data_IF_713058125959
#
_entry.id   IF_713058125959
#
_cell.length_a   1.000
_cell.length_b   1.000
_cell.length_c   1.000
_cell.angle_alpha   90.00
_cell.angle_beta   90.00
_cell.angle_gamma   90.00
#
_symmetry.space_group_name_H-M   'P 1'
#
loop_
_entity.id
_entity.type
_entity.pdbx_description
1 polymer ?
#
# COMPACT_ATOMS: atom_id res chain seq x y z
N UNK A 1 25.79 26.46 62.94
CA UNK A 1 25.55 25.88 62.06
C UNK A 1 24.08 26.03 61.40
N UNK A 2 24.37 26.39 60.17
CA UNK A 2 22.38 26.67 59.86
C UNK A 2 23.19 27.19 58.03
N UNK A 3 23.97 26.73 57.38
CA UNK A 3 23.62 27.56 55.82
C UNK A 3 23.11 27.24 55.21
N UNK A 4 21.61 28.22 55.32
CA UNK A 4 20.74 28.32 53.93
C UNK A 4 21.23 28.26 52.76
N UNK A 5 21.15 27.32 51.73
CA UNK A 5 21.70 27.31 50.06
C UNK A 5 20.16 27.87 49.68
N UNK A 6 20.40 28.92 49.19
CA UNK A 6 19.57 29.79 48.29
C UNK A 6 19.53 29.05 46.89
N UNK A 7 18.39 28.34 46.52
CA UNK A 7 17.98 27.69 45.54
C UNK A 7 17.86 28.66 44.32
N UNK A 8 18.43 29.56 43.68
CA UNK A 8 18.44 30.01 42.49
C UNK A 8 18.00 28.92 41.61
N UNK A 9 16.32 29.72 40.86
CA UNK A 9 16.41 28.69 39.29
C UNK A 9 17.28 28.81 38.33
N UNK A 10 17.85 27.72 38.10
CA UNK A 10 18.81 27.87 36.68
C UNK A 10 18.14 28.35 35.44
N UNK A 11 19.04 29.12 34.90
CA UNK A 11 18.17 30.10 33.79
C UNK A 11 18.07 28.52 33.01
N UNK A 12 17.27 28.96 32.26
CA UNK A 12 16.27 28.42 30.70
C UNK A 12 17.64 28.88 30.14
N UNK A 13 18.51 28.35 29.46
CA UNK A 13 19.55 28.69 28.61
C UNK A 13 18.66 28.87 26.90
N UNK A 14 19.46 30.00 26.62
CA UNK A 14 18.74 30.65 25.53
C UNK A 14 19.16 29.43 24.22
N UNK A 15 18.34 28.78 23.63
CA UNK A 15 18.22 28.11 22.26
C UNK A 15 19.25 28.41 21.28
N UNK A 16 20.38 29.12 20.80
CA UNK A 16 20.95 29.41 20.24
C UNK A 16 20.31 29.05 18.83
N UNK A 17 19.85 30.28 18.17
CA UNK A 17 19.42 29.94 16.60
C UNK A 17 21.03 29.52 15.82
N UNK A 18 20.04 28.76 14.69
CA UNK A 18 20.83 28.57 13.26
C UNK A 18 21.60 27.84 13.06
N UNK A 19 21.36 26.72 14.10
CA UNK A 19 22.02 25.01 13.60
C UNK A 19 20.46 23.94 13.21
N UNK A 20 20.23 23.97 12.06
CA UNK A 20 19.16 23.59 11.63
C UNK A 20 19.17 22.14 11.68
N UNK A 21 18.17 21.40 12.88
CA UNK A 21 17.96 20.28 13.58
C UNK A 21 18.63 19.13 12.29
N UNK A 22 19.88 18.46 12.83
CA UNK A 22 20.04 17.34 11.77
C UNK A 22 18.90 16.27 11.43
N UNK A 23 18.15 16.14 12.89
CA UNK A 23 16.95 15.43 13.05
C UNK A 23 15.91 15.92 11.81
N UNK A 24 15.92 17.10 12.17
CA UNK A 24 14.49 17.57 11.35
C UNK A 24 15.01 17.35 10.10
N UNK A 25 16.13 17.50 9.22
CA UNK A 25 16.70 17.81 7.77
C UNK A 25 16.64 16.36 7.30
N UNK A 26 16.86 15.18 8.40
CA UNK A 26 16.94 13.74 7.67
C UNK A 26 15.48 13.14 7.47
N UNK A 27 14.57 13.69 8.60
CA UNK A 27 13.61 13.07 8.58
C UNK A 27 12.58 14.00 7.05
N UNK A 28 13.09 14.78 6.72
CA UNK A 28 12.77 15.53 5.08
C UNK A 28 12.98 14.96 4.65
N UNK A 29 14.25 14.43 4.39
CA UNK A 29 15.00 13.93 2.90
C UNK A 29 14.23 12.59 2.96
N UNK A 30 14.11 11.68 4.22
CA UNK A 30 13.76 10.21 4.38
C UNK A 30 12.03 10.45 3.53
N UNK A 31 11.52 11.62 4.46
CA UNK A 31 9.99 11.95 3.54
C UNK A 31 10.01 12.27 2.19
N UNK A 32 11.13 12.80 1.45
CA UNK A 32 10.98 13.35 0.31
C UNK A 32 11.54 11.67 -0.39
N UNK A 33 12.00 11.19 -0.03
CA UNK A 33 12.58 9.97 -0.23
C UNK A 33 11.82 9.03 -0.88
N UNK A 34 10.48 8.64 0.49
CA UNK A 34 9.37 8.02 0.62
C UNK A 34 8.75 8.04 -0.70
N UNK A 35 8.36 9.33 -0.54
CA UNK A 35 7.21 10.16 -1.40
C UNK A 35 7.53 9.79 -2.76
N UNK A 36 8.85 9.81 -2.97
CA UNK A 36 9.47 9.90 -4.40
C UNK A 36 9.41 8.65 -4.87
N UNK A 37 9.71 7.57 -4.44
CA UNK A 37 10.20 6.35 -4.58
C UNK A 37 8.68 5.62 -4.46
N UNK A 38 7.55 5.62 -3.32
CA UNK A 38 5.93 5.07 -3.58
C UNK A 38 5.72 5.79 -4.83
N UNK A 39 5.61 6.82 -5.00
CA UNK A 39 5.21 7.69 -6.28
C UNK A 39 5.51 7.48 -7.86
N UNK A 40 6.86 6.50 -7.88
CA UNK A 40 7.87 5.95 -8.84
C UNK A 40 6.64 4.74 -8.81
N UNK A 41 6.91 4.07 -7.99
CA UNK A 41 6.06 2.57 -8.20
C UNK A 41 4.38 2.32 -8.16
N UNK A 42 3.85 3.60 -7.59
CA UNK A 42 2.50 3.45 -7.87
C UNK A 42 1.86 3.78 -9.36
N UNK A 43 2.91 5.13 -9.75
CA UNK A 43 2.39 5.42 -11.24
C UNK A 43 3.11 4.81 -12.29
N UNK A 44 4.18 4.03 -12.08
CA UNK A 44 4.95 2.97 -12.61
C UNK A 44 3.89 1.59 -12.76
N UNK A 45 3.02 1.58 -11.60
CA UNK A 45 2.47 0.25 -11.14
C UNK A 45 1.00 0.35 -12.17
N UNK A 46 0.57 1.92 -12.44
CA UNK A 46 -0.70 2.49 -12.87
C UNK A 46 -0.31 2.09 -14.62
N UNK A 47 0.80 2.55 -15.26
CA UNK A 47 1.37 2.16 -16.63
C UNK A 47 1.34 0.68 -16.93
N UNK A 48 1.69 -0.17 -16.01
CA UNK A 48 1.87 -1.18 -16.08
C UNK A 48 0.73 -2.37 -16.30
N UNK A 49 -0.38 -1.60 -15.49
CA UNK A 49 -1.59 -2.34 -15.62
C UNK A 49 -2.13 -1.50 -16.56
N UNK A 50 -2.27 -0.32 -17.43
CA UNK A 50 -2.73 0.03 -18.33
C UNK A 50 -2.56 -0.49 -19.52
N UNK A 51 -0.81 -0.80 -19.61
CA UNK A 51 -0.11 -1.76 -20.38
C UNK A 51 -0.71 -3.42 -21.02
N UNK A 52 -1.03 -4.03 -19.85
CA UNK A 52 -2.00 -5.17 -19.79
C UNK A 52 -3.41 -5.27 -20.09
N UNK A 53 -3.87 -3.85 -19.65
CA UNK A 53 -5.54 -4.15 -19.90
C UNK A 53 -5.41 -3.40 -21.43
N UNK A 54 -4.64 -2.47 -21.87
CA UNK A 54 -5.05 -2.10 -23.02
C UNK A 54 -4.90 -2.69 -24.49
N UNK A 55 -5.11 -2.17 -25.67
CA UNK A 55 -4.47 -2.90 -26.88
C UNK A 55 -3.52 -3.23 -27.05
N UNK A 56 -3.35 -4.93 -27.68
CA UNK A 56 -2.06 -5.43 -27.71
C UNK A 56 -1.59 -5.09 -28.67
N UNK A 57 -1.37 -3.83 -29.42
CA UNK A 57 -0.34 -3.60 -29.95
C UNK A 57 1.17 -2.50 -29.72
N UNK A 58 1.29 -3.01 -28.58
CA UNK A 58 2.83 -2.25 -27.64
C UNK A 58 3.34 -3.23 -27.77
N UNK A 59 5.16 -3.18 -27.82
CA UNK A 59 5.96 -4.24 -27.11
C UNK A 59 5.73 -4.30 -25.04
N UNK A 60 4.87 -5.24 -25.16
CA UNK A 60 4.44 -5.28 -23.92
C UNK A 60 6.23 -5.68 -23.08
N UNK A 61 6.69 -4.60 -22.12
CA UNK A 61 7.63 -4.44 -21.22
C UNK A 61 7.49 -6.64 -20.57
N UNK A 62 9.20 -7.12 -20.32
CA UNK A 62 8.80 -8.14 -19.95
C UNK A 62 8.45 -8.02 -18.53
N UNK A 63 6.59 -8.91 -17.83
CA UNK A 63 6.40 -8.51 -17.16
C UNK A 63 7.06 -9.03 -15.95
N UNK A 64 7.92 -9.63 -15.99
CA UNK A 64 8.93 -9.89 -14.85
C UNK A 64 10.20 -8.78 -14.43
N UNK A 65 10.45 -8.20 -14.82
CA UNK A 65 11.76 -7.15 -14.85
C UNK A 65 10.29 -5.86 -14.87
N UNK A 66 9.75 -5.61 -14.71
CA UNK A 66 8.14 -4.77 -14.48
C UNK A 66 8.12 -5.13 -13.09
N UNK A 67 7.48 -5.91 -13.01
CA UNK A 67 7.12 -6.05 -11.42
C UNK A 67 8.48 -6.05 -10.58
N UNK A 68 9.94 -6.69 -10.91
CA UNK A 68 10.79 -6.39 -10.17
C UNK A 68 11.05 -5.07 -9.73
N UNK A 69 11.34 -4.16 -10.80
CA UNK A 69 11.71 -2.90 -10.47
C UNK A 69 10.71 -1.97 -10.00
N UNK A 70 9.17 -2.25 -10.13
CA UNK A 70 8.71 -1.35 -9.18
C UNK A 70 8.15 -2.10 -7.59
N UNK A 71 8.67 -3.11 -7.24
CA UNK A 71 9.03 -3.72 -6.44
C UNK A 71 10.17 -3.09 -5.10
N UNK A 72 11.23 -3.67 -6.06
CA UNK A 72 12.46 -2.53 -5.52
C UNK A 72 11.78 -1.03 -4.70
N UNK A 73 11.52 -0.22 -6.41
CA UNK A 73 11.20 0.91 -5.70
C UNK A 73 10.05 0.79 -4.93
N UNK A 74 9.22 -0.26 -4.64
CA UNK A 74 8.32 0.12 -3.25
C UNK A 74 8.87 0.01 -1.84
N UNK A 75 9.52 -0.85 -1.67
CA UNK A 75 10.17 -1.60 -0.86
C UNK A 75 11.40 -0.08 -0.79
N UNK A 76 11.55 0.11 -1.13
CA UNK A 76 12.40 1.30 -1.22
C UNK A 76 12.00 2.44 -0.61
N UNK A 77 10.57 2.75 -1.25
CA UNK A 77 9.89 4.10 -0.11
C UNK A 77 9.09 3.44 1.20
N UNK A 78 8.94 2.24 1.34
CA UNK A 78 8.17 1.96 2.18
C UNK A 78 9.15 1.71 3.17
N UNK A 79 10.37 1.38 2.99
CA UNK A 79 11.71 1.24 4.31
C UNK A 79 11.60 2.86 4.90
N UNK A 80 11.76 3.13 3.56
CA UNK A 80 12.05 5.16 3.85
C UNK A 80 11.12 5.92 4.77
N UNK A 81 9.91 5.25 4.36
CA UNK A 81 8.52 5.63 4.93
C UNK A 81 8.24 5.45 6.60
N UNK A 82 8.97 3.80 7.11
CA UNK A 82 8.79 3.57 8.03
C UNK A 82 9.98 4.21 9.30
N UNK A 83 11.25 4.12 8.17
CA UNK A 83 12.46 5.20 9.15
C UNK A 83 11.93 6.75 9.60
N UNK A 84 11.65 7.42 8.81
CA UNK A 84 10.45 8.65 8.74
C UNK A 84 9.74 8.62 9.94
N UNK A 85 8.60 7.83 9.83
CA UNK A 85 7.59 8.12 11.13
C UNK A 85 8.31 7.47 12.16
N UNK A 86 9.25 6.42 12.37
CA UNK A 86 9.32 5.34 13.56
C UNK A 86 10.53 6.13 14.00
N UNK A 87 11.61 5.95 13.24
CA UNK A 87 13.19 6.45 13.70
C UNK A 87 12.63 8.12 14.29
N UNK A 88 12.18 8.84 13.36
CA UNK A 88 12.66 10.66 13.14
C UNK A 88 11.11 11.08 13.70
N UNK A 89 10.11 10.20 13.66
CA UNK A 89 8.90 10.98 14.32
C UNK A 89 8.17 11.83 13.43
N UNK A 90 7.99 11.48 12.61
CA UNK A 90 7.35 12.97 11.35
C UNK A 90 6.01 12.05 11.01
N UNK A 91 5.17 13.48 11.79
CA UNK A 91 3.89 13.83 11.33
C UNK A 91 3.21 13.93 10.29
N UNK A 92 3.88 14.39 9.18
CA UNK A 92 2.95 14.67 7.98
C UNK A 92 3.10 13.32 7.10
N UNK A 93 3.86 12.25 7.76
CA UNK A 93 4.29 11.42 6.18
C UNK A 93 3.33 10.38 6.46
N UNK A 94 2.47 10.18 7.90
CA UNK A 94 1.23 9.10 8.31
C UNK A 94 -0.01 9.72 7.75
N UNK A 95 0.24 11.48 7.44
CA UNK A 95 -1.32 11.42 6.73
C UNK A 95 -1.58 11.55 5.17
N UNK A 96 -0.25 11.67 4.95
CA UNK A 96 0.03 11.42 3.04
C UNK A 96 -0.05 9.77 2.94
N UNK A 97 0.45 8.98 3.67
CA UNK A 97 0.50 7.78 3.77
C UNK A 97 -1.11 7.22 3.30
N UNK A 98 -2.16 7.87 4.58
CA UNK A 98 -3.19 7.57 4.42
C UNK A 98 -4.02 8.35 3.23
N UNK A 99 -4.16 9.58 2.65
CA UNK A 99 -4.44 9.99 1.03
C UNK A 99 -3.78 8.79 0.36
N UNK A 100 -2.92 8.09 0.60
CA UNK A 100 -2.64 7.71 -0.68
C UNK A 100 -3.20 5.79 -0.48
N UNK A 101 -3.01 5.80 0.51
CA UNK A 101 -4.14 4.68 0.27
C UNK A 101 -5.31 4.58 -0.30
N UNK A 102 -6.11 5.60 0.05
CA UNK A 102 -7.21 5.99 -0.89
C UNK A 102 -7.16 5.85 -2.50
N UNK A 103 -6.10 6.71 -2.63
CA UNK A 103 -5.41 7.08 -3.96
C UNK A 103 -5.40 5.16 -4.81
N UNK A 104 -4.83 4.71 -4.09
CA UNK A 104 -4.48 3.26 -3.78
C UNK A 104 -6.01 2.23 -4.57
N UNK A 105 -6.42 2.16 -3.41
CA UNK A 105 -8.26 1.97 -3.63
C UNK A 105 -8.90 2.01 -4.35
N UNK A 106 -8.91 3.49 -5.03
CA UNK A 106 -9.39 3.71 -6.32
C UNK A 106 -9.20 2.93 -7.53
N UNK A 107 -8.06 3.39 -7.42
CA UNK A 107 -7.02 2.64 -8.71
C UNK A 107 -7.47 0.89 -8.69
N UNK A 108 -7.71 0.12 -7.43
CA UNK A 108 -7.51 -0.77 -7.55
C UNK A 108 -8.88 -1.34 -7.61
N UNK A 109 -9.94 -0.59 -7.36
CA UNK A 109 -11.78 -0.56 -7.50
C UNK A 109 -11.58 -0.28 -9.27
N UNK A 110 -10.83 0.62 -9.97
CA UNK A 110 -10.72 0.96 -11.58
C UNK A 110 -10.44 -0.25 -12.12
N UNK A 111 -9.21 -0.77 -11.71
CA UNK A 111 -8.62 -2.01 -12.10
C UNK A 111 -9.57 -3.41 -11.82
N UNK A 112 -9.94 -3.74 -11.14
CA UNK A 112 -10.77 -4.55 -10.43
C UNK A 112 -12.15 -4.64 -11.52
N UNK A 113 -13.24 -3.30 -11.63
CA UNK A 113 -13.71 -3.18 -13.07
C UNK A 113 -13.61 -3.76 -14.21
N UNK A 114 -12.51 -3.15 -14.79
CA UNK A 114 -11.48 -3.21 -16.15
C UNK A 114 -11.45 -4.70 -16.09
N UNK A 115 -11.07 -5.38 -15.23
CA UNK A 115 -10.63 -6.87 -15.54
C UNK A 115 -11.92 -7.63 -15.34
N UNK A 116 -13.15 -7.16 -14.81
CA UNK A 116 -14.53 -7.81 -14.73
C UNK A 116 -14.86 -7.90 -16.28
N UNK A 117 -15.21 -6.40 -16.84
CA UNK A 117 -15.67 -6.43 -18.03
C UNK A 117 -14.87 -7.49 -18.90
N UNK A 118 -13.38 -7.62 -18.96
CA UNK A 118 -12.98 -8.87 -19.94
C UNK A 118 -13.48 -10.28 -19.47
N UNK A 119 -13.37 -10.17 -18.32
CA UNK A 119 -13.83 -12.00 -17.43
C UNK A 119 -15.34 -11.53 -18.41
N UNK A 120 -16.07 -10.69 -18.17
CA UNK A 120 -17.38 -10.51 -18.79
C UNK A 120 -17.24 -11.18 -20.04
N UNK A 121 -16.35 -10.49 -21.17
CA UNK A 121 -16.50 -10.49 -22.36
C UNK A 121 -15.89 -11.90 -22.87
N UNK A 122 -15.29 -12.70 -22.02
CA UNK A 122 -14.59 -14.18 -22.19
C UNK A 122 -13.93 -13.59 -23.31
N UNK A 123 -13.10 -12.41 -23.61
CA UNK A 123 -11.80 -12.72 -24.59
C UNK A 123 -10.61 -12.50 -23.99
N UNK A 124 -10.01 -13.34 -23.52
CA UNK A 124 -8.95 -13.90 -22.53
C UNK A 124 -8.88 -15.25 -23.03
N UNK A 125 -7.14 -15.05 -23.13
CA UNK A 125 -6.65 -16.52 -22.89
C UNK A 125 -5.55 -16.94 -21.36
N UNK A 126 -5.36 -18.08 -21.32
CA UNK A 126 -5.03 -17.86 -19.93
C UNK A 126 -3.65 -17.06 -19.57
N UNK A 127 -3.04 -17.38 -20.02
CA UNK A 127 -1.77 -16.01 -19.92
C UNK A 127 -2.41 -14.61 -19.69
N UNK A 128 -3.44 -14.22 -20.53
CA UNK A 128 -3.67 -12.75 -20.26
C UNK A 128 -4.40 -13.32 -18.73
N UNK A 129 -5.47 -13.82 -18.20
CA UNK A 129 -5.55 -14.11 -16.90
C UNK A 129 -4.55 -13.82 -15.87
N UNK A 130 -3.65 -14.87 -16.26
CA UNK A 130 -2.44 -14.94 -14.87
C UNK A 130 -2.09 -13.29 -14.78
N UNK A 131 -2.05 -12.41 -16.03
CA UNK A 131 -1.50 -11.34 -16.02
C UNK A 131 -2.86 -9.94 -14.79
N UNK A 132 -3.76 -10.54 -14.85
CA UNK A 132 -4.57 -9.71 -14.51
C UNK A 132 -4.94 -9.96 -13.04
N UNK A 133 -4.32 -11.06 -12.37
CA UNK A 133 -4.54 -11.73 -11.12
C UNK A 133 -2.79 -11.46 -10.85
N UNK A 134 -1.84 -11.05 -11.28
CA UNK A 134 -0.69 -10.76 -11.20
C UNK A 134 -0.46 -8.71 -10.81
N UNK A 135 -1.36 -8.12 -11.56
CA UNK A 135 -1.21 -6.68 -11.46
C UNK A 135 -2.75 -6.50 -10.41
N UNK A 136 -3.68 -6.90 -9.86
CA UNK A 136 -4.65 -7.09 -8.72
C UNK A 136 -3.53 -7.35 -7.83
N UNK A 137 -3.13 -8.46 -7.58
CA UNK A 137 -1.94 -8.81 -6.40
C UNK A 137 -1.11 -7.70 -5.93
N UNK A 138 -0.75 -6.91 -6.98
CA UNK A 138 0.52 -6.13 -6.87
C UNK A 138 -0.32 -4.76 -6.32
N UNK A 139 -1.60 -4.98 -6.40
CA UNK A 139 -2.39 -3.44 -5.89
C UNK A 139 -2.79 -4.07 -4.58
N UNK A 140 -3.17 -4.69 -4.56
CA UNK A 140 -3.65 -5.68 -3.14
C UNK A 140 -2.88 -5.56 -2.06
N UNK A 141 -1.45 -5.76 -2.56
CA UNK A 141 -0.90 -6.10 -1.57
C UNK A 141 0.65 -4.73 -1.33
N UNK A 142 0.56 -3.38 -2.29
CA UNK A 142 1.22 -2.28 -2.08
C UNK A 142 0.12 -1.89 -1.12
N UNK A 143 -1.35 -1.98 -1.29
CA UNK A 143 -2.56 -1.72 -0.09
C UNK A 143 -1.82 -2.14 1.28
N UNK A 144 -2.24 -3.58 1.20
CA UNK A 144 -1.50 -3.87 2.39
C UNK A 144 -0.36 -3.19 2.93
N UNK A 145 0.79 -2.83 2.24
CA UNK A 145 2.09 -2.69 3.05
C UNK A 145 1.94 -1.55 3.12
N UNK A 146 0.89 -0.07 2.60
CA UNK A 146 0.66 1.05 2.86
C UNK A 146 0.34 1.34 4.42
N UNK A 147 -0.87 -0.05 4.53
CA UNK A 147 -1.55 -0.06 6.01
C UNK A 147 -0.29 -0.42 6.65
N UNK A 148 0.39 -0.92 6.95
CA UNK A 148 1.40 -1.76 7.63
C UNK A 148 2.34 -0.19 8.09
N UNK A 149 2.58 0.64 7.34
CA UNK A 149 3.03 1.72 7.85
C UNK A 149 2.61 2.54 9.12
N UNK A 150 0.75 2.66 8.79
CA UNK A 150 0.53 3.31 9.41
C UNK A 150 -0.32 3.09 10.95
N UNK A 151 0.06 3.45 11.81
CA UNK A 151 -0.36 2.86 13.54
C UNK A 151 -1.92 3.03 13.47
N UNK A 152 -2.30 2.31 13.72
CA UNK A 152 -4.30 2.14 14.13
C UNK A 152 -4.70 2.39 12.90
N UNK A 153 -4.77 2.28 11.70
CA UNK A 153 -4.88 3.02 10.47
C UNK A 153 -6.12 1.26 10.54
N UNK A 154 -7.76 1.80 10.14
CA UNK A 154 -8.56 0.66 9.83
C UNK A 154 -8.92 0.85 8.58
N UNK A 155 -8.81 -0.96 8.18
CA UNK A 155 -8.93 -1.27 6.82
C UNK A 155 -10.85 -1.61 6.32
N UNK A 156 -11.52 -1.75 7.86
CA UNK A 156 -12.59 -2.51 7.18
C UNK A 156 -13.12 -1.00 6.38
N UNK A 157 -13.19 0.47 6.34
CA UNK A 157 -14.32 1.46 5.31
C UNK A 157 -13.22 1.21 4.00
N UNK A 158 -12.01 0.57 3.65
CA UNK A 158 -11.71 -0.19 2.42
C UNK A 158 -12.39 -1.17 1.61
N UNK A 159 -12.84 -2.51 2.37
CA UNK A 159 -13.40 -3.13 2.69
C UNK A 159 -15.11 -3.33 1.54
N UNK A 160 -15.57 -2.07 2.24
CA UNK A 160 -16.83 -1.37 1.44
C UNK A 160 -16.72 -1.63 -0.27
N UNK A 161 -15.99 -1.21 -0.62
CA UNK A 161 -15.96 -0.58 -2.10
C UNK A 161 -15.43 -1.92 -2.77
N UNK A 162 -14.47 -2.64 -2.54
CA UNK A 162 -14.31 -3.82 -2.85
C UNK A 162 -15.70 -4.98 -2.84
N UNK A 163 -16.04 -4.85 -1.55
CA UNK A 163 -16.95 -5.98 -1.55
C UNK A 163 -18.50 -5.56 -2.17
N UNK A 164 -18.49 -4.25 -2.34
CA UNK A 164 -19.54 -4.27 -3.50
C UNK A 164 -19.11 -4.42 -5.09
N UNK A 165 -18.12 -4.14 -5.14
CA UNK A 165 -17.71 -4.37 -6.53
C UNK A 165 -17.59 -6.27 -7.28
N UNK A 166 -17.30 -6.98 -5.94
CA UNK A 166 -17.90 -8.15 -5.76
C UNK A 166 -18.73 -8.59 -5.85
N UNK A 167 -20.22 -7.75 -5.64
CA UNK A 167 -21.43 -8.61 -4.89
C UNK A 167 -21.66 -7.87 -6.63
N UNK A 168 -20.81 -7.12 -7.49
CA UNK A 168 -21.52 -6.65 -8.48
C UNK A 168 -20.86 -7.79 -9.76
N UNK A 169 -20.03 -8.57 -9.44
CA UNK A 169 -19.15 -9.56 -10.08
C UNK A 169 -19.98 -10.61 -9.86
N UNK A 170 -20.50 -11.15 -8.94
CA UNK A 170 -21.47 -12.42 -8.74
C UNK A 170 -22.88 -11.97 -9.66
N UNK A 171 -23.30 -10.89 -9.42
CA UNK A 171 -24.36 -10.37 -10.30
C UNK A 171 -23.61 -10.98 -11.57
N UNK A 172 -22.83 -10.58 -12.58
CA UNK A 172 -22.22 -10.62 -13.92
C UNK A 172 -22.22 -11.88 -14.11
N UNK A 173 -21.64 -12.66 -13.04
CA UNK A 173 -21.46 -14.40 -13.54
C UNK A 173 -22.67 -14.87 -13.66
N UNK A 174 -23.97 -14.66 -12.28
CA UNK A 174 -24.92 -15.22 -12.95
C UNK A 174 -25.72 -15.11 -14.15
N UNK A 175 -25.66 -13.83 -14.48
CA UNK A 175 -26.02 -13.11 -15.66
C UNK A 175 -25.84 -13.73 -16.73
N UNK A 176 -24.14 -13.99 -16.79
CA UNK A 176 -23.49 -14.32 -17.93
C UNK A 176 -23.52 -16.23 -18.39
N UNK A 177 -23.61 -16.83 -17.30
CA UNK A 177 -24.11 -18.38 -17.57
C UNK A 177 -24.97 -18.89 -17.38
N UNK A 178 -26.51 -17.80 -16.62
CA UNK A 178 -27.66 -18.54 -16.64
C UNK A 178 -28.66 -17.66 -17.47
N UNK A 179 -28.24 -16.50 -17.80
CA UNK A 179 -29.58 -16.06 -19.14
C UNK A 179 -28.19 -15.45 -20.72
N UNK A 180 -27.10 -15.44 -20.75
CA UNK A 180 -26.53 -14.83 -21.74
C UNK A 180 -25.44 -16.49 -22.27
N UNK A 181 -25.87 -17.53 -21.58
CA UNK A 181 -25.22 -18.44 -22.42
C UNK A 181 -23.47 -18.71 -22.66
N UNK A 182 -23.15 -18.19 -21.44
CA UNK A 182 -21.73 -17.83 -21.36
C UNK A 182 -20.66 -19.38 -21.65
N UNK A 183 -19.65 -19.47 -21.89
CA UNK A 183 -18.79 -20.34 -22.44
C UNK A 183 -18.59 -21.44 -21.07
N UNK A 184 -18.57 -22.36 -20.48
CA UNK A 184 -18.25 -22.94 -19.03
C UNK A 184 -16.90 -23.11 -19.00
N UNK A 185 -15.68 -22.98 -19.79
CA UNK A 185 -14.62 -22.78 -19.44
C UNK A 185 -13.71 -21.85 -19.05
N UNK A 186 -15.17 -20.78 -19.11
CA UNK A 186 -14.43 -19.61 -18.38
C UNK A 186 -14.81 -19.39 -16.67
N UNK A 187 -15.46 -20.27 -16.26
CA UNK A 187 -16.24 -19.94 -14.98
C UNK A 187 -15.31 -20.31 -13.95
N UNK A 188 -14.47 -21.39 -13.81
CA UNK A 188 -13.26 -21.23 -12.86
C UNK A 188 -12.29 -20.24 -12.95
N UNK A 189 -12.22 -19.50 -14.15
CA UNK A 189 -11.47 -18.15 -14.09
C UNK A 189 -12.44 -17.13 -13.08
N UNK A 190 -13.41 -17.08 -13.69
CA UNK A 190 -14.54 -15.76 -12.60
C UNK A 190 -14.81 -16.48 -11.75
N UNK A 191 -15.00 -17.46 -11.09
CA UNK A 191 -15.17 -18.03 -9.74
C UNK A 191 -13.57 -17.68 -8.97
N UNK A 192 -12.61 -18.00 -9.30
CA UNK A 192 -11.46 -17.65 -8.93
C UNK A 192 -10.76 -16.54 -8.62
N UNK A 193 -11.68 -15.53 -9.29
CA UNK A 193 -11.56 -14.28 -9.58
C UNK A 193 -12.28 -13.60 -7.89
N UNK A 194 -13.70 -14.09 -8.41
CA UNK A 194 -14.72 -13.62 -6.98
C UNK A 194 -14.07 -13.68 -5.93
N UNK A 195 -14.07 -15.49 -5.46
CA UNK A 195 -13.52 -15.73 -4.67
C UNK A 195 -12.44 -15.29 -4.10
N UNK A 196 -11.03 -15.23 -4.63
CA UNK A 196 -10.36 -14.17 -4.09
C UNK A 196 -10.05 -12.81 -3.80
N UNK A 197 -11.18 -12.20 -4.36
CA UNK A 197 -11.21 -10.56 -3.88
C UNK A 197 -12.31 -10.47 -2.95
N UNK A 198 -13.41 -11.66 -3.05
CA UNK A 198 -14.08 -11.26 -1.91
C UNK A 198 -13.70 -11.82 -0.29
N UNK A 199 -12.46 -12.96 -0.26
CA UNK A 199 -11.83 -13.54 0.74
C UNK A 199 -11.66 -12.26 1.18
N UNK A 200 -10.00 -11.64 0.12
CA UNK A 200 -9.55 -10.46 0.73
C UNK A 200 -10.15 -9.65 1.01
N UNK A 201 -11.50 -8.81 0.79
CA UNK A 201 -12.46 -8.06 1.23
C UNK A 201 -13.28 -8.43 2.62
N UNK A 202 -13.19 -9.33 2.55
CA UNK A 202 -13.86 -10.29 3.72
C UNK A 202 -12.79 -10.22 5.37
N UNK A 203 -11.57 -10.74 4.82
CA UNK A 203 -10.39 -10.54 5.71
C UNK A 203 -10.34 -8.96 5.95
N UNK A 204 -10.14 -7.68 5.44
CA UNK A 204 -9.82 -6.89 5.32
C UNK A 204 -11.24 -6.04 6.85
N UNK A 205 -12.57 -6.56 6.08
CA UNK A 205 -13.37 -5.90 7.03
C UNK A 205 -13.70 -6.79 8.56
N UNK A 206 -13.26 -8.18 8.25
CA UNK A 206 -13.23 -9.23 9.43
C UNK A 206 -12.50 -8.43 10.46
N UNK A 207 -11.20 -7.26 10.55
CA UNK A 207 -10.28 -6.41 10.69
C UNK A 207 -9.46 -7.83 11.44
N UNK A 208 -9.43 -9.24 11.03
CA UNK A 208 -8.64 -10.02 12.09
C UNK A 208 -7.22 -9.53 12.03
N UNK A 209 -6.90 -9.21 13.31
CA UNK A 209 -5.53 -8.72 13.67
C UNK A 209 -4.65 -9.97 13.11
N UNK A 210 -4.51 -10.40 11.93
CA UNK A 210 -3.41 -10.97 11.19
C UNK A 210 -2.17 -10.25 11.10
N UNK A 211 -2.54 -8.93 10.72
CA UNK A 211 -1.50 -8.13 10.94
C UNK A 211 -0.87 -7.75 11.87
N UNK A 212 -1.78 -7.49 12.44
CA UNK A 212 -1.25 -7.47 14.16
C UNK A 212 0.18 -7.93 14.52
N UNK A 213 0.01 -8.82 14.77
CA UNK A 213 1.68 -9.12 15.31
C UNK A 213 2.83 -8.75 14.28
N UNK A 214 2.48 -8.87 12.92
CA UNK A 214 3.76 -8.64 11.61
C UNK A 214 4.00 -7.50 12.30
N UNK A 215 3.01 -5.87 12.40
CA UNK A 215 2.92 -4.49 12.77
C UNK A 215 4.21 -4.19 14.02
N UNK A 216 3.21 -5.29 14.85
CA UNK A 216 4.13 -5.35 16.28
C UNK A 216 5.43 -5.43 16.18
N UNK A 217 5.98 -6.71 15.35
CA UNK A 217 7.29 -7.22 15.17
C UNK A 217 8.23 -6.20 14.66
N UNK A 218 7.25 -5.41 13.57
CA UNK A 218 8.08 -4.44 12.95
C UNK A 218 8.64 -3.45 13.92
N UNK A 219 7.73 -2.89 14.38
CA UNK A 219 7.78 -1.80 15.33
C UNK A 219 8.46 -1.83 16.62
N UNK A 220 8.42 -3.19 16.96
CA UNK A 220 9.62 -3.06 18.21
C UNK A 220 10.90 -3.37 17.75
N UNK A 221 11.24 -3.71 16.19
CA UNK A 221 12.71 -4.00 15.36
C UNK A 221 13.08 -2.47 15.61
N UNK A 222 12.45 -1.64 14.56
CA UNK A 222 12.47 -0.62 14.90
C UNK A 222 12.75 0.72 15.75
N UNK A 223 12.02 0.59 16.92
CA UNK A 223 12.33 1.03 18.03
C UNK A 223 13.24 0.37 18.99
N UNK A 224 13.87 -0.82 18.69
CA UNK A 224 14.86 -1.50 19.56
C UNK A 224 16.01 -0.92 19.09
N UNK A 225 15.87 -0.34 17.94
CA UNK A 225 17.43 0.13 16.83
C UNK A 225 17.00 1.04 16.93
N UNK A 226 16.04 2.13 17.12
CA UNK A 226 16.17 3.52 17.25
C UNK A 226 17.12 4.44 17.69
N UNK A 227 17.83 3.78 18.67
CA UNK A 227 18.71 4.32 19.63
C UNK A 227 20.32 4.46 18.89
N UNK A 228 20.31 3.36 18.05
CA UNK A 228 22.06 2.84 17.72
C UNK A 228 21.50 3.83 15.85
N UNK A 229 20.84 4.12 15.46
CA UNK A 229 20.41 4.42 14.02
C UNK A 229 20.12 5.89 14.50
N UNK A 230 19.97 6.58 15.74
CA UNK A 230 19.90 8.06 15.65
C UNK A 230 21.44 8.37 15.96
N UNK A 231 21.72 9.12 14.85
CA UNK A 231 23.18 10.11 15.01
C UNK A 231 23.01 10.62 16.42
N UNK A 232 23.99 10.30 17.47
CA UNK A 232 24.04 11.35 18.78
C UNK A 232 24.39 12.33 18.06
N UNK A 233 23.29 13.37 18.76
CA UNK A 233 24.12 14.83 18.49
C UNK A 233 25.83 15.23 19.04
#
# INVERSE_FOLDING_TARGET
MNDRKSTSPSPTQPRNGHLVSQRGLLSLVMLLISLGALGIAMLGGAKLAYDILGPSSGTSPGLFAAVISLGIAYLIGWLAAMLAIRVYGNLILPILINALMWICLAGICYLYVEILERLYMQQYDFWRFWKYVIVMLGGLAALVGLHLIVEGHNLRPFAIPLLVTSLIQLGLIVFRYVFAGGKSIYLLGDLFFLFGMSAFSILMLAHIGLLHPLRARFTSYFDRNSTSIRTQD
#
